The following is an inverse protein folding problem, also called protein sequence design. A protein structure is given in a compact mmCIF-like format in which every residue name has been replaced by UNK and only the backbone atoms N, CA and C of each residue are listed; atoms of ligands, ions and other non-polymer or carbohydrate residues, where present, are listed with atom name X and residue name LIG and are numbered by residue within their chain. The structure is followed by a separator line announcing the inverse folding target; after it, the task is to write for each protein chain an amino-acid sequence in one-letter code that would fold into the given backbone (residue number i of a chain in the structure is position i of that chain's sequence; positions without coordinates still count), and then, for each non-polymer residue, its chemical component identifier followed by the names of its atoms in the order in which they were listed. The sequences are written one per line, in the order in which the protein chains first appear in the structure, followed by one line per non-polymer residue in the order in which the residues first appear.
data_IF_287314712706
#
_entry.id   IF_287314712706
#
_cell.length_a   1.000
_cell.length_b   1.000
_cell.length_c   1.000
_cell.angle_alpha   90.00
_cell.angle_beta   90.00
_cell.angle_gamma   90.00
#
_symmetry.space_group_name_H-M   'P 1'
#
loop_
_entity.id
_entity.type
_entity.pdbx_description
1 polymer ?
#
# COMPACT_ATOMS: atom_id res chain seq x y z
N UNK A 1 11.90 6.49 1.42
CA UNK A 1 12.58 5.13 2.05
C UNK A 1 11.69 4.47 3.53
N UNK A 2 11.13 5.31 4.52
CA UNK A 2 10.53 4.68 5.65
C UNK A 2 9.21 4.63 5.20
N UNK A 3 8.51 4.96 4.12
CA UNK A 3 7.10 4.21 3.69
C UNK A 3 7.42 2.62 3.48
N UNK A 4 8.13 2.47 2.62
CA UNK A 4 8.51 0.92 2.18
C UNK A 4 8.67 0.28 3.10
N UNK A 5 9.96 0.68 4.18
CA UNK A 5 10.05 0.20 5.17
C UNK A 5 8.83 -0.20 6.79
N UNK A 6 7.99 0.59 6.46
CA UNK A 6 6.87 0.86 7.71
C UNK A 6 5.79 -0.29 6.36
N UNK A 7 5.40 -0.53 5.26
CA UNK A 7 4.75 -1.49 4.60
C UNK A 7 5.04 -2.94 5.01
N UNK A 8 6.25 -3.23 4.47
CA UNK A 8 7.19 -4.49 4.98
C UNK A 8 6.69 -4.48 6.15
N UNK A 9 7.30 -3.93 6.98
CA UNK A 9 7.27 -4.65 8.83
C UNK A 9 6.08 -5.04 8.83
N UNK A 10 5.43 -3.62 8.71
CA UNK A 10 3.22 -4.04 8.82
C UNK A 10 2.74 -5.65 8.32
N UNK A 11 3.31 -6.10 6.98
CA UNK A 11 3.30 -7.61 6.23
C UNK A 11 3.96 -8.05 7.06
N UNK A 12 5.15 -8.36 7.37
CA UNK A 12 5.58 -9.11 8.23
C UNK A 12 5.00 -9.62 9.53
N UNK A 13 4.47 -8.71 10.35
CA UNK A 13 3.58 -8.77 11.16
C UNK A 13 1.98 -9.67 11.31
N UNK A 14 1.31 -8.91 10.48
CA UNK A 14 0.20 -9.35 9.65
C UNK A 14 0.40 -11.13 9.59
N UNK A 15 1.65 -11.71 8.26
CA UNK A 15 2.19 -13.00 8.52
C UNK A 15 2.12 -13.80 9.69
N UNK A 16 2.85 -12.98 10.78
CA UNK A 16 3.11 -13.38 11.94
C UNK A 16 1.98 -14.06 12.61
N UNK A 17 0.96 -13.05 13.34
CA UNK A 17 0.00 -13.17 13.38
C UNK A 17 -1.34 -14.36 12.92
N UNK A 18 -1.22 -13.88 11.43
CA UNK A 18 -2.15 -14.79 10.42
C UNK A 18 -1.84 -16.37 11.39
N UNK A 19 -0.42 -17.32 11.28
CA UNK A 19 0.13 -18.22 12.17
C UNK A 19 0.14 -18.30 13.12
N UNK A 20 0.24 -17.54 14.17
CA UNK A 20 -0.28 -17.71 15.14
C UNK A 20 -1.86 -18.30 15.99
N UNK A 21 -2.72 -17.77 14.73
CA UNK A 21 -3.98 -17.37 15.19
C UNK A 21 -5.05 -18.47 14.42
N UNK A 22 -4.30 -19.15 13.17
CA UNK A 22 -4.45 -19.81 12.21
C UNK A 22 -5.57 -19.20 11.32
N UNK A 23 -5.35 -17.65 11.19
CA UNK A 23 -6.60 -16.70 10.22
C UNK A 23 -5.92 -16.69 8.96
N UNK A 24 -6.67 -17.21 8.04
CA UNK A 24 -6.42 -17.09 6.58
C UNK A 24 -6.10 -15.86 6.02
N UNK A 25 -4.91 -15.71 5.91
CA UNK A 25 -4.66 -14.30 4.97
C UNK A 25 -4.15 -14.33 3.80
N UNK A 26 -4.66 -13.35 3.00
CA UNK A 26 -3.99 -13.05 1.44
C UNK A 26 -3.48 -11.73 1.24
N UNK A 27 -2.52 -11.25 0.70
CA UNK A 27 -1.93 -9.75 0.77
C UNK A 27 -2.21 -9.64 -0.74
N UNK A 28 -2.56 -8.41 -1.50
CA UNK A 28 -2.46 -7.56 -2.27
C UNK A 28 -1.93 -6.72 -2.41
N UNK A 29 -0.14 -6.83 -3.57
CA UNK A 29 0.77 -5.60 -3.41
C UNK A 29 0.40 -4.72 -4.29
N UNK A 30 -0.52 -4.37 -4.50
CA UNK A 30 -0.21 -3.44 -5.85
C UNK A 30 1.34 -1.99 -5.87
N UNK A 31 1.13 -1.65 -7.32
CA UNK A 31 2.44 -0.65 -7.09
C UNK A 31 1.91 0.36 -7.38
N UNK A 32 2.04 1.34 -8.63
CA UNK A 32 1.77 3.12 -8.66
C UNK A 32 -0.16 2.41 -8.85
N UNK A 33 -0.94 3.14 -8.26
CA UNK A 33 -2.07 2.86 -8.61
C UNK A 33 -2.83 3.91 -9.16
N UNK A 34 -3.61 4.30 -10.79
CA UNK A 34 -4.26 5.04 -11.22
C UNK A 34 -5.24 4.55 -11.84
N UNK A 35 -6.15 5.36 -11.95
CA UNK A 35 -7.92 5.54 -12.60
C UNK A 35 -8.82 6.72 -12.16
N UNK A 36 -10.00 6.55 -12.13
CA UNK A 36 -10.88 7.26 -11.62
C UNK A 36 -10.77 7.58 -10.40
N UNK A 37 -11.28 9.35 -10.28
CA UNK A 37 -10.56 9.44 -8.48
C UNK A 37 -12.11 9.54 -8.07
N UNK A 38 -12.12 8.71 -7.05
CA UNK A 38 -13.56 8.80 -5.96
C UNK A 38 -13.53 9.92 -5.18
N UNK A 39 -12.48 9.96 -3.99
CA UNK A 39 -12.14 11.13 -3.12
C UNK A 39 -11.40 12.46 -4.08
N UNK A 40 -12.26 13.75 -3.21
CA UNK A 40 -11.51 14.74 -4.11
C UNK A 40 -10.57 15.28 -3.57
N UNK A 41 -9.81 14.70 -2.90
CA UNK A 41 -8.06 14.84 -2.60
C UNK A 41 -7.04 13.73 -3.33
N UNK A 42 -6.04 14.50 -3.57
CA UNK A 42 -4.86 13.99 -4.00
C UNK A 42 -4.40 13.01 -3.30
N UNK A 43 -3.76 11.58 -3.54
CA UNK A 43 -3.02 10.97 -2.91
C UNK A 43 -1.77 10.75 -3.29
N UNK A 44 -1.16 9.58 -2.86
CA UNK A 44 0.27 9.53 -2.89
C UNK A 44 0.49 9.01 -4.27
N UNK A 45 -0.29 8.30 -4.90
CA UNK A 45 -0.20 7.98 -6.46
C UNK A 45 -0.04 9.07 -7.32
N UNK A 46 -1.41 9.73 -7.03
CA UNK A 46 -1.37 11.03 -7.78
C UNK A 46 -0.22 11.81 -7.55
N UNK A 47 0.04 12.22 -6.36
CA UNK A 47 1.28 12.98 -6.69
C UNK A 47 2.31 12.65 -7.56
N UNK A 48 2.77 11.15 -7.22
CA UNK A 48 4.09 10.97 -8.59
C UNK A 48 3.52 11.20 -10.09
N UNK A 49 2.38 11.09 -10.10
CA UNK A 49 1.86 11.56 -11.80
C UNK A 49 1.65 12.89 -12.24
N UNK A 50 1.09 13.64 -10.96
CA UNK A 50 1.10 15.17 -11.05
C UNK A 50 3.30 15.52 -10.85
N UNK A 51 3.89 15.17 -10.25
CA UNK A 51 5.13 15.46 -10.50
C UNK A 51 5.77 15.00 -11.63
N UNK A 52 5.09 14.26 -12.61
CA UNK A 52 5.71 13.74 -13.75
C UNK A 52 5.03 14.66 -15.22
N UNK A 53 3.94 15.34 -15.22
CA UNK A 53 3.67 16.48 -16.06
C UNK A 53 3.66 17.81 -15.55
N UNK A 54 4.30 17.80 -14.12
CA UNK A 54 4.94 19.13 -14.29
C UNK A 54 6.19 19.38 -14.75
#
# INVERSE_FOLDING_TARGET
MWYSASKTLAEKEAWRFAKETGLNVVVVNPGTVLGPILPPAINASMGVLLGLLQ
#
